data_IF_208009072218
#
_entry.id   IF_208009072218
#
_cell.length_a   1.000
_cell.length_b   1.000
_cell.length_c   1.000
_cell.angle_alpha   90.00
_cell.angle_beta   90.00
_cell.angle_gamma   90.00
#
_symmetry.space_group_name_H-M   'P 1'
#
loop_
_entity.id
_entity.type
_entity.pdbx_description
1 polymer ?
#
# COMPACT_ATOMS: atom_id res chain seq x y z
N UNK A 1 14.43 36.22 -17.41
CA UNK A 1 13.47 35.88 -16.12
C UNK A 1 11.93 35.83 -16.72
N UNK A 2 11.53 36.07 -17.77
CA UNK A 2 10.44 35.58 -18.11
C UNK A 2 9.87 34.23 -18.53
N UNK A 3 10.43 33.13 -19.04
CA UNK A 3 10.53 31.78 -18.99
C UNK A 3 10.75 30.91 -18.20
N UNK A 4 10.80 31.19 -17.01
CA UNK A 4 11.01 29.88 -16.09
C UNK A 4 9.31 30.04 -15.14
N UNK A 5 8.82 31.62 -15.19
CA UNK A 5 7.39 31.21 -14.80
C UNK A 5 6.71 30.36 -15.50
N UNK A 6 6.59 30.79 -16.69
CA UNK A 6 5.68 30.24 -17.91
C UNK A 6 5.70 28.75 -17.52
N UNK A 7 7.09 27.71 -17.65
CA UNK A 7 7.30 26.55 -17.38
C UNK A 7 7.00 25.97 -16.11
N UNK A 8 6.67 26.62 -14.77
CA UNK A 8 6.00 26.16 -13.32
C UNK A 8 4.77 26.54 -13.96
N UNK A 9 4.13 27.34 -13.97
CA UNK A 9 2.82 27.26 -14.18
C UNK A 9 2.24 26.52 -15.42
N UNK A 10 2.85 25.85 -16.67
CA UNK A 10 2.69 24.99 -17.20
C UNK A 10 2.34 23.64 -16.39
N UNK A 11 3.74 23.61 -15.28
CA UNK A 11 3.90 21.85 -14.91
C UNK A 11 2.67 22.24 -13.78
N UNK A 12 2.17 23.10 -13.31
CA UNK A 12 1.38 23.26 -11.89
C UNK A 12 0.03 23.29 -12.71
N UNK A 13 -0.19 23.72 -13.93
CA UNK A 13 -2.02 23.28 -14.65
C UNK A 13 -1.81 21.87 -15.17
N UNK A 14 -0.99 20.93 -15.22
CA UNK A 14 -1.04 20.17 -16.06
C UNK A 14 -0.77 18.68 -14.85
N UNK A 15 -0.33 19.50 -13.57
CA UNK A 15 -0.51 18.25 -12.50
C UNK A 15 -2.36 18.79 -11.77
N UNK A 16 -2.66 19.85 -11.84
CA UNK A 16 -3.78 20.37 -11.54
C UNK A 16 -4.78 19.49 -12.38
N UNK A 17 -4.41 19.27 -13.80
CA UNK A 17 -5.52 18.77 -15.22
C UNK A 17 -5.37 17.74 -14.97
N UNK A 18 -3.86 16.55 -14.56
CA UNK A 18 -3.62 15.45 -14.38
C UNK A 18 -4.69 14.29 -12.83
N UNK A 19 -4.79 15.53 -11.98
CA UNK A 19 -5.61 15.55 -10.63
C UNK A 19 -7.16 15.41 -11.12
N UNK A 20 -7.40 16.33 -11.88
CA UNK A 20 -8.87 16.55 -12.06
C UNK A 20 -9.36 15.95 -13.14
N UNK A 21 -8.52 14.89 -13.86
CA UNK A 21 -8.60 14.00 -15.31
C UNK A 21 -9.02 12.74 -14.50
N UNK A 22 -8.83 12.53 -12.93
CA UNK A 22 -8.77 11.32 -12.19
C UNK A 22 -10.51 11.61 -11.69
N UNK A 23 -11.00 12.82 -11.59
CA UNK A 23 -12.15 13.26 -11.15
C UNK A 23 -13.18 13.03 -12.28
N UNK A 24 -12.93 13.92 -13.42
CA UNK A 24 -13.95 13.92 -14.25
C UNK A 24 -13.97 12.86 -15.45
N UNK A 25 -13.28 11.89 -15.47
CA UNK A 25 -14.19 10.41 -16.26
C UNK A 25 -15.51 10.57 -15.83
N UNK A 26 -16.58 10.70 -16.18
CA UNK A 26 -17.54 10.39 -16.22
C UNK A 26 -18.01 8.74 -16.32
N UNK A 27 -18.64 8.27 -15.51
CA UNK A 27 -18.91 6.58 -15.17
C UNK A 27 -18.25 5.75 -15.38
N UNK A 28 -16.96 5.97 -14.62
CA UNK A 28 -15.66 4.88 -14.39
C UNK A 28 -15.92 4.95 -12.67
N UNK A 29 -16.42 3.99 -12.27
CA UNK A 29 -16.79 3.63 -11.04
C UNK A 29 -15.91 3.98 -9.95
N UNK A 30 -15.79 4.41 -8.50
CA UNK A 30 -14.79 4.82 -7.95
C UNK A 30 -13.75 3.95 -7.96
N UNK A 31 -12.34 4.17 -8.20
CA UNK A 31 -11.34 2.99 -8.69
C UNK A 31 -10.43 3.28 -6.95
N UNK A 32 -11.15 1.90 -5.99
CA UNK A 32 -10.53 1.36 -5.02
C UNK A 32 -9.28 0.54 -5.38
N UNK A 33 -8.39 0.29 -4.77
CA UNK A 33 -7.26 -0.70 -4.79
C UNK A 33 -6.87 -1.69 -3.57
N UNK A 34 -7.88 -2.61 -3.10
CA UNK A 34 -8.25 -3.47 -2.06
C UNK A 34 -7.06 -4.29 -2.11
N UNK A 35 -6.47 -4.74 -1.13
CA UNK A 35 -5.16 -4.94 -1.00
C UNK A 35 -5.75 -6.64 -0.13
N UNK A 36 -4.56 -7.52 -0.06
CA UNK A 36 -4.89 -8.37 0.23
C UNK A 36 -3.23 -9.34 1.51
N UNK A 37 -3.59 -10.12 2.50
CA UNK A 37 -2.84 -10.04 3.15
C UNK A 37 -2.55 -11.72 3.40
N UNK A 38 -1.47 -12.29 3.28
CA UNK A 38 -1.58 -13.83 4.24
C UNK A 38 -1.22 -13.80 5.23
N UNK A 39 -1.80 -14.24 6.82
CA UNK A 39 -1.34 -14.27 8.14
C UNK A 39 -1.98 -15.45 8.68
N UNK A 40 -1.42 -15.88 9.48
CA UNK A 40 -1.83 -17.25 10.82
C UNK A 40 -2.60 -18.37 9.99
N UNK A 41 -1.65 -18.43 8.67
CA UNK A 41 -2.47 -19.60 7.73
C UNK A 41 -3.64 -19.34 6.98
N UNK A 42 -4.25 -17.90 6.98
CA UNK A 42 -5.56 -17.58 6.28
C UNK A 42 -5.11 -16.15 5.40
N UNK A 43 -5.63 -16.01 3.98
CA UNK A 43 -5.95 -15.29 3.04
C UNK A 43 -6.78 -14.08 3.24
N UNK A 44 -6.63 -13.05 4.04
CA UNK A 44 -7.33 -11.96 3.86
C UNK A 44 -7.26 -11.32 2.58
N UNK A 45 -8.66 -10.91 2.26
CA UNK A 45 -8.57 -9.71 0.99
C UNK A 45 -10.18 -8.97 1.70
N UNK A 46 -9.24 -7.85 1.32
CA UNK A 46 -10.67 -6.21 0.85
C UNK A 46 -10.73 -6.58 -0.70
N UNK A 47 -12.14 -6.77 -0.90
CA UNK A 47 -12.97 -6.35 -1.95
C UNK A 47 -13.61 -5.16 -2.33
N UNK A 48 -13.82 -4.89 -3.73
CA UNK A 48 -14.26 -3.66 -4.62
C UNK A 48 -15.90 -3.27 -4.15
N UNK A 49 -16.41 -4.36 -3.69
CA UNK A 49 -17.80 -4.11 -2.76
C UNK A 49 -17.56 -3.90 -1.55
N UNK A 50 -17.23 -3.79 -0.86
CA UNK A 50 -16.70 -3.52 0.48
C UNK A 50 -16.76 -4.32 1.53
N UNK A 51 -16.12 -5.58 0.98
CA UNK A 51 -16.80 -6.55 1.99
C UNK A 51 -15.21 -7.22 2.62
N UNK A 52 -14.87 -7.54 3.33
CA UNK A 52 -13.41 -8.11 3.81
C UNK A 52 -13.54 -9.70 3.59
N UNK A 53 -12.58 -10.60 2.56
CA UNK A 53 -13.06 -11.95 2.51
C UNK A 53 -11.90 -12.91 3.68
N UNK A 54 -11.82 -13.79 4.58
CA UNK A 54 -10.88 -14.65 4.64
C UNK A 54 -11.32 -16.03 3.61
N UNK A 55 -10.28 -16.18 3.04
CA UNK A 55 -9.91 -17.36 2.55
C UNK A 55 -8.99 -18.74 2.53
N UNK A 56 -9.07 -19.68 2.70
CA UNK A 56 -7.57 -20.86 2.41
C UNK A 56 -6.95 -20.50 1.24
N UNK A 57 -5.74 -19.82 1.84
CA UNK A 57 -4.53 -19.79 0.76
C UNK A 57 -3.86 -20.80 -0.13
N UNK A 58 -4.04 -22.43 0.16
CA UNK A 58 -4.09 -23.29 -0.82
C UNK A 58 -4.89 -23.10 -1.49
N UNK A 59 -6.17 -23.08 -1.86
CA UNK A 59 -7.33 -23.26 -2.61
C UNK A 59 -7.93 -21.98 -3.09
N UNK A 60 -8.22 -21.29 -2.40
CA UNK A 60 -9.03 -19.61 -2.32
C UNK A 60 -10.19 -20.22 -1.68
N UNK A 61 -10.86 -21.28 -1.30
CA UNK A 61 -11.90 -21.56 -0.70
C UNK A 61 -12.62 -20.19 0.50
N UNK A 62 -13.12 -20.08 0.76
CA UNK A 62 -14.27 -18.75 1.14
C UNK A 62 -14.18 -19.22 2.53
N UNK A 63 -13.77 -19.07 3.89
CA UNK A 63 -13.94 -19.73 5.05
C UNK A 63 -15.15 -18.85 5.53
N UNK A 64 -14.71 -17.37 5.69
CA UNK A 64 -15.98 -16.23 6.06
C UNK A 64 -15.82 -15.19 5.22
N UNK A 65 -17.08 -14.10 5.01
CA UNK A 65 -17.24 -13.20 4.85
C UNK A 65 -17.51 -11.75 5.51
N UNK A 66 -17.17 -10.82 5.70
CA UNK A 66 -17.47 -10.48 6.47
C UNK A 66 -18.48 -8.78 5.55
N UNK A 67 -18.84 -8.03 6.33
CA UNK A 67 -19.09 -6.17 5.46
C UNK A 67 -19.98 -5.62 6.93
N UNK A 68 -19.65 -4.34 7.27
CA UNK A 68 -20.65 -3.38 8.12
C UNK A 68 -21.94 -3.31 7.46
N UNK A 69 -22.47 -3.67 9.11
CA UNK A 69 -24.08 -3.46 9.26
C UNK A 69 -24.45 -2.01 9.08
N UNK A 70 -25.29 -2.27 8.38
CA UNK A 70 -26.61 -1.38 7.73
C UNK A 70 -26.99 0.14 8.99
N UNK A 71 -26.09 1.03 8.90
CA UNK A 71 -26.24 1.94 10.11
C UNK A 71 -25.10 2.08 11.21
N UNK A 72 -24.13 1.34 10.96
CA UNK A 72 -22.34 1.53 10.97
C UNK A 72 -21.72 2.67 10.05
N UNK A 73 -22.06 1.95 8.98
CA UNK A 73 -21.90 2.83 7.80
C UNK A 73 -22.09 4.45 7.59
N UNK A 74 -21.22 4.95 8.57
CA UNK A 74 -21.81 7.07 8.53
C UNK A 74 -21.58 7.23 7.09
N UNK A 75 -22.68 7.65 6.28
CA UNK A 75 -23.00 7.95 5.59
C UNK A 75 -22.66 7.25 4.31
N UNK A 76 -24.25 6.92 3.49
CA UNK A 76 -24.10 6.80 2.04
C UNK A 76 -23.48 7.56 1.71
N UNK A 77 -22.51 7.06 0.84
CA UNK A 77 -21.42 7.93 0.00
C UNK A 77 -22.22 7.76 -1.58
N UNK A 78 -23.66 8.79 -1.81
CA UNK A 78 -23.82 8.77 -3.38
C UNK A 78 -22.99 8.55 -4.20
N UNK A 79 -22.17 7.50 -4.07
CA UNK A 79 -21.49 7.29 -5.54
C UNK A 79 -22.86 6.86 -6.74
N UNK A 80 -22.44 7.99 -7.67
CA UNK A 80 -23.30 7.48 -8.67
C UNK A 80 -23.16 6.91 -9.62
N UNK A 81 -23.03 5.86 -9.18
CA UNK A 81 -23.33 4.33 -9.81
C UNK A 81 -24.58 3.60 -10.49
N UNK A 82 -24.01 3.79 -11.93
CA UNK A 82 -25.09 3.77 -12.83
C UNK A 82 -26.15 1.97 -12.91
N UNK A 83 -25.47 1.41 -11.98
CA UNK A 83 -26.06 0.00 -11.46
C UNK A 83 -26.48 0.06 -10.09
N UNK A 84 -27.48 0.26 -9.17
CA UNK A 84 -28.14 0.63 -8.71
C UNK A 84 -27.76 -0.59 -7.16
N UNK A 85 -26.77 -0.77 -7.01
CA UNK A 85 -26.53 -1.44 -5.88
C UNK A 85 -25.76 -0.42 -4.87
N UNK A 86 -26.39 -0.09 -3.85
CA UNK A 86 -25.49 0.82 -3.02
C UNK A 86 -24.42 -0.15 -2.36
N UNK A 87 -22.93 0.33 -2.30
CA UNK A 87 -21.92 -0.18 -1.48
C UNK A 87 -22.14 0.49 0.07
N UNK A 88 -22.56 -0.53 0.52
CA UNK A 88 -22.55 -0.68 1.97
C UNK A 88 -20.81 -1.00 2.35
N UNK A 89 -20.84 0.05 2.94
CA UNK A 89 -19.30 0.71 3.91
C UNK A 89 -18.54 0.89 3.12
N UNK A 90 -18.55 1.10 1.85
CA UNK A 90 -17.56 2.29 1.07
C UNK A 90 -16.34 1.25 0.35
N UNK A 91 -15.17 1.72 -0.13
CA UNK A 91 -13.78 1.76 -1.03
C UNK A 91 -12.73 1.23 -0.14
N UNK A 92 -11.50 0.53 -0.31
CA UNK A 92 -10.54 0.19 0.28
C UNK A 92 -9.49 0.70 -0.33
N UNK A 93 -8.44 1.49 -0.05
CA UNK A 93 -6.97 1.87 -0.29
C UNK A 93 -6.02 0.82 0.13
N UNK A 94 -6.06 0.19 0.80
CA UNK A 94 -5.04 -0.93 1.84
C UNK A 94 -5.23 -2.29 1.72
N UNK A 95 -4.37 -2.81 2.02
CA UNK A 95 -4.39 -4.42 2.85
C UNK A 95 -5.19 -4.00 3.81
N UNK A 96 -5.64 -5.42 4.71
CA UNK A 96 -5.86 -5.47 5.78
C UNK A 96 -4.74 -5.87 6.79
N UNK A 97 -4.73 -5.24 8.20
CA UNK A 97 -3.52 -5.66 8.80
C UNK A 97 -4.09 -6.92 9.71
N UNK A 98 -3.32 -7.83 10.20
CA UNK A 98 -3.68 -8.84 11.67
C UNK A 98 -2.62 -8.71 12.24
N UNK A 99 -3.08 -8.83 13.21
CA UNK A 99 -2.56 -8.88 14.69
C UNK A 99 -3.25 -10.11 16.09
N UNK A 100 -2.26 -10.59 16.79
CA UNK A 100 -3.17 -11.51 18.21
C UNK A 100 -4.51 -12.09 16.92
N UNK A 101 -4.71 -12.75 16.45
CA UNK A 101 -5.95 -12.90 16.19
C UNK A 101 -7.25 -12.16 15.56
N UNK A 102 -6.79 -11.17 15.14
CA UNK A 102 -7.78 -9.87 14.79
C UNK A 102 -7.59 -9.51 13.32
N UNK A 103 -8.07 -9.14 12.68
CA UNK A 103 -7.78 -8.48 11.54
C UNK A 103 -8.37 -6.99 11.35
N UNK A 104 -7.44 -5.89 10.91
CA UNK A 104 -8.15 -4.52 10.85
C UNK A 104 -8.04 -4.04 9.55
N UNK A 105 -9.09 -3.63 9.55
CA UNK A 105 -8.90 -2.96 8.11
C UNK A 105 -10.13 -1.46 8.35
N UNK A 106 -9.61 -0.66 7.17
CA UNK A 106 -10.24 0.65 6.91
C UNK A 106 -10.64 1.26 5.67
N UNK A 107 -11.96 1.63 5.97
CA UNK A 107 -12.49 2.29 4.46
C UNK A 107 -11.97 3.61 4.34
N UNK A 108 -12.22 4.04 2.85
CA UNK A 108 -12.42 5.45 2.55
C UNK A 108 -12.78 6.59 3.51
N UNK A 109 -14.07 5.72 3.79
CA UNK A 109 -14.79 6.74 4.22
C UNK A 109 -14.43 6.88 5.80
N UNK A 110 -13.15 6.83 6.26
CA UNK A 110 -12.48 6.61 7.98
C UNK A 110 -13.27 6.12 8.82
N UNK A 111 -13.90 4.64 8.49
CA UNK A 111 -14.15 4.23 8.98
C UNK A 111 -13.07 2.69 9.69
N UNK A 112 -12.61 2.61 10.59
CA UNK A 112 -11.76 1.65 10.85
C UNK A 112 -12.88 0.25 11.83
N UNK A 113 -12.22 -0.95 11.51
CA UNK A 113 -13.00 -2.05 11.94
C UNK A 113 -12.35 -3.05 12.61
N UNK A 114 -12.01 -3.62 13.47
CA UNK A 114 -11.65 -4.90 13.88
C UNK A 114 -12.69 -6.22 13.84
N UNK A 115 -12.09 -7.33 13.36
CA UNK A 115 -12.64 -8.32 13.17
C UNK A 115 -12.13 -9.48 13.92
N UNK A 116 -12.68 -10.36 13.99
CA UNK A 116 -12.26 -11.90 14.78
C UNK A 116 -11.64 -12.16 13.58
N UNK A 117 -10.61 -12.83 13.41
CA UNK A 117 -9.73 -13.46 12.67
C UNK A 117 -10.54 -14.81 11.93
N UNK A 118 -10.94 -15.61 13.12
CA UNK A 118 -11.66 -17.06 12.90
C UNK A 118 -12.60 -17.36 12.82
N UNK A 119 -13.60 -16.27 13.40
CA UNK A 119 -15.03 -16.04 13.33
C UNK A 119 -15.61 -15.25 12.26
N UNK A 120 -15.13 -13.83 11.55
CA UNK A 120 -15.36 -13.34 10.77
C UNK A 120 -16.49 -12.17 11.69
N UNK A 121 -16.76 -11.97 12.99
CA UNK A 121 -17.31 -10.87 13.90
C UNK A 121 -16.70 -10.05 13.89
N UNK A 122 -17.49 -9.00 14.35
CA UNK A 122 -16.63 -7.52 14.88
C UNK A 122 -16.38 -7.43 15.95
N UNK A 123 -15.82 -7.23 16.36
CA UNK A 123 -15.13 -6.78 17.68
C UNK A 123 -15.48 -5.58 17.89
N UNK A 124 -15.04 -4.61 17.00
CA UNK A 124 -14.88 -2.75 17.49
C UNK A 124 -15.37 -2.45 16.01
N UNK A 125 -15.21 -0.96 16.27
CA UNK A 125 -15.58 -0.05 15.52
C UNK A 125 -15.01 1.40 15.59
N UNK A 126 -14.48 2.28 15.04
CA UNK A 126 -14.30 3.64 15.15
C UNK A 126 -14.41 4.28 13.75
N UNK A 127 -14.46 5.48 14.17
CA UNK A 127 -15.04 6.85 13.01
C UNK A 127 -14.31 7.80 13.09
N UNK A 128 -13.16 7.63 12.17
CA UNK A 128 -12.16 8.81 12.10
C UNK A 128 -12.47 10.43 11.78
N UNK A 129 -13.90 10.34 11.24
CA UNK A 129 -14.45 11.75 10.82
C UNK A 129 -13.49 12.45 9.40
N UNK A 130 -12.94 11.59 8.84
CA UNK A 130 -12.21 12.12 7.45
C UNK A 130 -11.62 10.94 6.42
N UNK A 131 -11.19 11.14 5.54
CA UNK A 131 -11.05 10.32 4.50
C UNK A 131 -9.91 9.62 4.71
N UNK A 132 -9.49 8.48 4.15
CA UNK A 132 -8.73 7.26 4.66
C UNK A 132 -7.99 7.06 2.92
N UNK A 133 -6.83 7.16 2.18
CA UNK A 133 -5.86 6.57 1.32
C UNK A 133 -5.06 5.69 1.24
N UNK A 134 -5.03 5.58 2.56
CA UNK A 134 -3.82 4.14 3.15
C UNK A 134 -4.42 3.42 3.61
N UNK A 135 -3.20 2.08 4.16
CA UNK A 135 -3.74 1.40 4.87
C UNK A 135 -3.77 1.42 6.09
N UNK A 136 -4.12 0.40 6.85
CA UNK A 136 -3.75 0.24 8.65
C UNK A 136 -2.31 -0.29 8.97
N UNK A 137 -1.89 0.10 9.77
CA UNK A 137 -0.72 -0.85 10.52
C UNK A 137 -1.26 -0.53 11.76
N UNK A 138 -0.38 -2.01 12.54
CA UNK A 138 -0.82 -2.58 13.79
C UNK A 138 0.27 -3.14 14.17
N UNK A 139 0.98 -2.58 15.86
CA UNK A 139 1.81 -2.68 16.73
C UNK A 139 1.58 -2.17 17.72
N UNK A 140 2.90 -2.83 19.13
CA UNK A 140 2.31 -2.52 20.28
C UNK A 140 0.84 -2.02 20.78
N UNK A 141 0.30 -2.91 20.56
CA UNK A 141 -1.33 -3.05 21.06
C UNK A 141 -1.91 -1.49 20.46
N UNK A 142 -1.67 -1.17 19.57
CA UNK A 142 -2.30 0.19 18.32
C UNK A 142 -2.57 -0.02 17.35
N UNK A 143 -3.42 0.43 16.84
CA UNK A 143 -3.69 0.54 15.35
C UNK A 143 -3.66 2.03 15.07
N UNK A 144 -2.66 2.07 13.38
CA UNK A 144 -1.95 3.58 13.08
C UNK A 144 -2.96 3.57 11.88
N UNK A 145 -3.50 4.65 11.36
CA UNK A 145 -3.78 4.96 10.56
C UNK A 145 -3.68 7.22 10.13
N UNK A 146 -3.44 7.04 8.99
CA UNK A 146 -3.53 8.22 8.53
C UNK A 146 -4.49 9.07 7.78
N UNK A 147 -4.63 10.08 7.65
CA UNK A 147 -6.02 10.44 7.05
C UNK A 147 -5.98 11.82 6.53
N UNK A 148 -6.82 12.16 5.64
CA UNK A 148 -6.63 13.28 4.36
C UNK A 148 -6.74 14.74 5.23
N UNK A 149 -6.86 14.64 6.12
CA UNK A 149 -7.17 15.79 6.78
C UNK A 149 -5.59 16.20 7.61
N UNK A 150 -4.60 15.16 7.38
CA UNK A 150 -3.59 15.34 7.82
C UNK A 150 -3.11 14.80 8.83
N UNK A 151 -3.86 13.92 9.69
CA UNK A 151 -3.82 13.33 10.93
C UNK A 151 -2.87 11.67 10.72
N UNK A 152 -2.20 11.32 11.67
CA UNK A 152 -1.73 10.10 11.83
C UNK A 152 -2.74 9.95 13.26
N UNK A 153 -3.59 8.91 13.49
CA UNK A 153 -4.72 8.43 14.57
C UNK A 153 -3.90 7.44 15.13
N UNK A 154 -4.22 7.27 16.52
CA UNK A 154 -4.15 5.65 17.33
C UNK A 154 -5.08 5.56 18.15
N UNK A 155 -5.43 4.10 17.62
CA UNK A 155 -6.50 3.52 18.38
C UNK A 155 -5.98 2.43 19.23
N UNK A 156 -6.61 2.06 20.53
CA UNK A 156 -5.88 0.74 21.33
C UNK A 156 -6.67 -0.54 20.12
N UNK A 157 -5.75 -1.17 20.11
CA UNK A 157 -5.86 -2.73 19.14
C UNK A 157 -7.08 -3.56 19.87
N UNK A 158 -7.00 -3.50 21.13
CA UNK A 158 -8.39 -4.54 21.52
C UNK A 158 -9.50 -4.50 21.79
N UNK A 159 -10.18 -2.74 21.97
CA UNK A 159 -11.18 -2.15 22.05
C UNK A 159 -11.39 -0.66 21.38
N UNK A 160 -10.77 -0.45 20.28
CA UNK A 160 -10.65 0.67 18.97
C UNK A 160 -10.82 2.12 20.05
N UNK A 161 -10.59 2.41 21.33
CA UNK A 161 -10.85 3.56 21.53
C UNK A 161 -9.16 4.41 21.58
N UNK A 162 -9.75 5.48 21.68
CA UNK A 162 -8.47 6.76 21.05
C UNK A 162 -7.52 6.71 22.01
N UNK A 163 -6.30 6.74 21.62
CA UNK A 163 -4.99 7.19 22.24
C UNK A 163 -4.01 8.29 22.39
N UNK A 164 -4.20 8.78 20.77
CA UNK A 164 -3.60 9.94 20.45
C UNK A 164 -3.46 10.39 18.96
N UNK A 165 -3.21 11.50 18.72
CA UNK A 165 -3.07 12.05 17.37
C UNK A 165 -2.21 12.93 17.06
N UNK A 166 -1.37 12.43 15.51
CA UNK A 166 -0.30 13.63 15.37
C UNK A 166 -0.49 14.48 14.42
N UNK A 167 -0.65 15.90 13.99
CA UNK A 167 -0.78 16.64 12.84
C UNK A 167 0.25 16.76 12.07
N UNK A 168 0.17 16.28 11.09
CA UNK A 168 0.75 17.11 9.71
C UNK A 168 0.89 18.11 8.95
N UNK A 169 1.67 18.43 8.01
CA UNK A 169 0.79 20.05 7.20
C UNK A 169 -0.07 19.92 6.18
N UNK A 170 -0.22 18.45 5.61
CA UNK A 170 -0.87 17.94 4.57
C UNK A 170 -1.26 16.54 4.89
N UNK A 171 -2.06 16.22 3.58
CA UNK A 171 -2.44 14.51 4.02
C UNK A 171 -1.55 13.59 3.98
N UNK A 172 -2.16 12.35 4.95
CA UNK A 172 -1.13 11.03 5.25
C UNK A 172 -1.95 9.87 4.64
N UNK A 173 -1.55 9.40 3.20
CA UNK A 173 -1.47 9.02 2.38
C UNK A 173 -0.85 7.15 2.50
N UNK A 174 -0.01 7.11 2.80
CA UNK A 174 0.85 6.37 3.23
C UNK A 174 0.46 5.25 4.22
N UNK A 175 0.19 4.43 4.26
CA UNK A 175 0.41 3.21 5.15
C UNK A 175 1.37 3.03 5.82
N UNK A 176 0.81 3.52 7.33
CA UNK A 176 2.28 3.59 8.13
C UNK A 176 2.81 2.24 8.51
N UNK A 177 4.37 2.53 8.86
CA UNK A 177 5.08 1.26 9.28
C UNK A 177 5.47 1.10 10.90
N UNK A 178 5.46 0.45 11.63
CA UNK A 178 5.31 0.12 13.22
C UNK A 178 6.84 -1.11 13.25
N UNK A 179 8.02 -0.55 13.98
CA UNK A 179 9.15 -1.15 14.27
C UNK A 179 9.57 -0.40 15.65
N UNK A 180 10.10 -1.89 16.67
CA UNK A 180 10.58 -1.35 17.68
C UNK A 180 9.96 -0.06 18.63
N UNK A 181 8.92 -0.13 18.63
CA UNK A 181 8.30 0.63 19.38
C UNK A 181 8.19 2.22 18.62
N UNK A 182 8.40 2.28 17.54
CA UNK A 182 8.35 3.77 16.96
C UNK A 182 7.77 3.56 15.48
N UNK A 183 6.81 4.23 15.37
CA UNK A 183 5.60 4.35 13.74
C UNK A 183 6.44 5.32 13.27
N UNK A 184 6.79 4.97 12.22
CA UNK A 184 6.71 5.95 10.41
C UNK A 184 6.05 5.65 9.48
N UNK A 185 5.63 7.05 9.28
CA UNK A 185 4.73 7.24 8.15
C UNK A 185 5.53 8.46 7.10
N UNK A 186 5.04 8.11 6.02
CA UNK A 186 5.48 9.89 4.89
C UNK A 186 3.38 10.34 4.77
N UNK A 187 4.00 11.81 4.86
CA UNK A 187 3.21 12.92 4.58
C UNK A 187 3.29 13.32 3.25
N UNK A 188 2.12 14.26 2.27
CA UNK A 188 2.09 15.06 1.59
C UNK A 188 2.64 16.63 1.54
N UNK A 189 2.93 16.90 3.16
CA UNK A 189 3.98 17.47 3.25
C UNK A 189 5.44 17.47 3.03
N UNK A 190 5.64 16.68 2.49
CA UNK A 190 6.98 16.72 1.71
C UNK A 190 7.86 15.74 3.41
N UNK A 191 7.35 15.21 3.75
CA UNK A 191 8.28 15.02 5.43
C UNK A 191 7.95 13.35 5.51
N UNK A 192 8.99 12.68 5.87
CA UNK A 192 9.10 11.34 6.72
C UNK A 192 9.01 11.86 8.39
N UNK A 193 8.04 11.06 9.39
CA UNK A 193 8.03 11.00 10.59
C UNK A 193 8.38 9.97 10.95
N UNK A 194 9.15 9.74 11.85
CA UNK A 194 8.87 9.05 13.11
C UNK A 194 8.39 9.30 14.62
N UNK A 195 7.86 8.64 14.61
CA UNK A 195 6.87 9.08 16.87
C UNK A 195 7.32 8.23 17.34
N UNK A 196 7.26 8.11 18.84
CA UNK A 196 6.85 6.81 19.45
C UNK A 196 5.42 6.44 19.43
N UNK A 197 5.38 5.05 19.13
CA UNK A 197 3.80 4.24 19.10
C UNK A 197 2.88 4.33 20.12
N UNK A 198 4.01 4.86 21.58
CA UNK A 198 2.69 4.20 22.50
C UNK A 198 1.86 5.93 23.10
N UNK A 199 2.81 6.63 22.74
CA UNK A 199 2.25 8.57 23.02
C UNK A 199 2.22 9.30 22.03
N UNK A 200 2.47 8.61 20.64
CA UNK A 200 2.84 10.13 19.49
C UNK A 200 3.33 11.30 19.79
N UNK A 201 4.31 11.02 20.72
CA UNK A 201 5.64 11.94 20.97
C UNK A 201 6.91 12.02 19.60
N UNK A 202 7.01 12.81 18.92
CA UNK A 202 7.92 13.41 17.50
C UNK A 202 9.06 12.92 18.49
N UNK A 203 10.04 11.30 17.69
CA UNK A 203 11.54 11.57 17.32
C UNK A 203 12.17 12.39 16.44
N UNK A 204 11.70 12.28 15.45
CA UNK A 204 12.45 13.13 14.56
C UNK A 204 11.24 13.37 13.05
N UNK A 205 11.81 14.03 12.45
CA UNK A 205 11.15 14.35 10.62
C UNK A 205 12.80 14.59 9.63
N UNK A 206 12.18 13.91 9.07
CA UNK A 206 13.21 14.19 8.00
C UNK A 206 12.50 14.54 6.64
N UNK A 207 13.03 15.42 5.94
CA UNK A 207 12.44 16.03 4.56
C UNK A 207 12.89 15.69 3.16
N UNK A 208 11.85 15.61 2.36
CA UNK A 208 12.59 15.03 1.27
C UNK A 208 12.07 16.35 -0.05
N UNK A 209 12.47 16.64 -1.23
CA UNK A 209 11.80 17.39 -2.44
C UNK A 209 10.81 17.50 -2.83
N UNK A 210 10.09 15.98 -1.95
CA UNK A 210 8.36 15.99 -2.65
C UNK A 210 7.52 15.39 -1.64
N UNK A 211 6.29 15.18 -2.41
CA UNK A 211 5.27 14.02 -1.27
C UNK A 211 5.53 13.31 -1.20
N UNK A 212 5.41 12.39 0.06
CA UNK A 212 5.51 11.29 0.03
C UNK A 212 4.41 10.15 0.26
N UNK A 213 3.68 9.14 -0.67
CA UNK A 213 2.67 8.76 -0.60
C UNK A 213 3.54 6.87 -0.48
N UNK A 214 4.63 6.65 -0.60
CA UNK A 214 5.14 5.31 -0.37
C UNK A 214 5.21 4.69 0.81
N UNK A 215 4.90 3.78 1.47
CA UNK A 215 4.90 3.42 2.63
C UNK A 215 6.13 3.02 3.12
N UNK A 216 6.42 2.89 4.25
CA UNK A 216 8.22 2.84 4.97
C UNK A 216 8.34 1.57 4.91
N UNK A 217 9.74 1.20 4.36
CA UNK A 217 9.94 -0.14 4.55
C UNK A 217 11.40 -0.20 5.67
N UNK A 218 11.21 -0.81 7.14
CA UNK A 218 12.16 -0.56 8.02
C UNK A 218 12.56 -2.27 8.07
N UNK A 219 14.06 -1.83 8.31
CA UNK A 219 14.89 -2.94 8.15
C UNK A 219 15.97 -2.80 8.78
N UNK A 220 16.73 -3.82 9.87
CA UNK A 220 17.41 -3.57 10.61
C UNK A 220 18.28 -2.09 10.99
N UNK A 221 17.11 -1.64 11.24
CA UNK A 221 17.29 0.15 11.92
C UNK A 221 17.86 0.91 10.70
N UNK A 222 17.23 0.86 9.03
CA UNK A 222 17.44 1.80 8.58
C UNK A 222 15.43 1.80 7.83
N UNK A 223 15.64 2.89 8.01
CA UNK A 223 13.89 3.27 7.11
C UNK A 223 14.35 3.84 5.28
N UNK A 224 13.62 2.77 4.51
CA UNK A 224 14.10 2.82 3.02
C UNK A 224 12.33 3.43 2.31
N UNK A 225 12.48 4.40 1.79
CA UNK A 225 10.97 5.04 1.57
C UNK A 225 10.84 5.91 0.18
N UNK A 226 10.53 6.01 -0.92
CA UNK A 226 10.51 6.54 -2.13
C UNK A 226 9.43 8.04 -1.48
N UNK A 227 10.31 8.94 -2.61
CA UNK A 227 9.29 10.21 -2.88
C UNK A 227 8.64 10.56 -4.20
N UNK A 228 7.97 11.30 -4.36
CA UNK A 228 7.33 12.20 -5.54
C UNK A 228 8.39 13.18 -6.32
N UNK A 229 9.65 13.70 -5.20
CA UNK A 229 10.91 14.14 -5.97
C UNK A 229 11.82 13.01 -7.21
N UNK A 230 11.42 11.87 -7.46
CA UNK A 230 11.74 10.65 -8.38
C UNK A 230 12.97 10.23 -7.53
N UNK A 231 13.23 10.15 -6.01
CA UNK A 231 14.67 9.91 -5.00
C UNK A 231 13.82 8.71 -4.41
N UNK A 232 14.76 7.93 -3.92
CA UNK A 232 14.58 6.66 -2.75
C UNK A 232 15.61 6.79 -1.71
N UNK A 233 15.20 6.91 -0.73
CA UNK A 233 15.80 7.78 0.21
C UNK A 233 16.36 5.88 1.78
N UNK A 234 17.53 6.29 1.94
CA UNK A 234 17.49 5.48 3.43
C UNK A 234 18.02 6.28 4.02
N UNK A 235 17.38 6.33 5.70
CA UNK A 235 17.32 7.01 6.61
C UNK A 235 17.34 6.48 8.04
N UNK A 236 18.24 6.67 8.81
CA UNK A 236 18.87 6.13 10.25
C UNK A 236 17.70 6.00 10.93
N UNK A 237 17.00 4.73 11.34
CA UNK A 237 15.76 4.50 11.92
C UNK A 237 15.94 5.15 13.39
N UNK A 238 17.16 5.15 14.14
CA UNK A 238 16.94 6.26 15.60
C UNK A 238 16.83 7.58 15.23
N UNK A 239 17.87 8.02 14.37
CA UNK A 239 18.48 9.38 14.41
C UNK A 239 17.75 10.42 13.22
N UNK A 240 16.78 9.89 12.35
CA UNK A 240 16.56 10.47 11.61
C UNK A 240 17.66 10.74 10.38
N UNK A 241 18.83 10.52 10.82
CA UNK A 241 19.67 11.29 9.76
C UNK A 241 19.59 10.09 8.35
N UNK A 242 20.23 10.89 7.15
CA UNK A 242 20.39 10.39 5.94
C UNK A 242 21.17 9.47 5.52
N UNK A 243 21.36 8.30 5.71
CA UNK A 243 22.53 7.18 5.13
C UNK A 243 22.72 7.15 3.62
N UNK A 244 21.90 7.51 2.85
CA UNK A 244 22.35 7.91 1.09
C UNK A 244 20.95 7.65 0.92
N UNK A 245 20.87 8.00 -0.39
CA UNK A 245 20.14 8.84 -1.36
C UNK A 245 19.99 8.40 -3.17
N UNK A 246 19.13 7.73 -3.67
CA UNK A 246 19.57 7.22 -4.87
C UNK A 246 18.62 8.38 -6.08
N UNK A 247 19.33 8.82 -7.20
CA UNK A 247 18.67 9.86 -7.73
C UNK A 247 18.23 9.69 -9.27
N UNK A 248 18.60 8.13 -9.39
CA UNK A 248 19.00 7.19 -11.18
C UNK A 248 17.23 7.46 -11.34
N UNK A 249 16.34 7.62 -10.75
CA UNK A 249 15.00 7.34 -11.55
C UNK A 249 14.57 8.75 -12.30
N UNK A 250 13.11 8.08 -13.09
CA UNK A 250 12.82 9.19 -14.00
C UNK A 250 11.71 9.69 -13.37
N UNK A 251 10.98 8.63 -12.18
CA UNK A 251 9.75 9.18 -11.79
C UNK A 251 9.37 9.31 -10.77
N UNK A 252 8.31 8.99 -10.28
CA UNK A 252 7.73 8.75 -8.94
C UNK A 252 7.83 7.65 -8.14
N UNK A 253 8.64 7.00 -6.85
CA UNK A 253 8.26 6.05 -6.29
C UNK A 253 6.87 6.25 -5.06
N UNK A 254 6.18 5.31 -5.70
CA UNK A 254 4.83 5.64 -5.11
C UNK A 254 4.60 4.22 -3.67
N UNK A 255 5.28 3.07 -4.10
CA UNK A 255 4.95 1.43 -3.40
C UNK A 255 5.88 1.36 -2.44
N UNK A 256 5.98 0.89 -1.41
CA UNK A 256 6.50 0.14 -0.92
C UNK A 256 7.40 -1.00 -1.46
N UNK A 257 8.91 -0.84 -1.29
CA UNK A 257 10.27 -1.80 -1.48
C UNK A 257 9.99 -3.13 -1.18
N UNK A 258 10.44 -3.79 -1.31
CA UNK A 258 10.95 -5.20 -0.91
C UNK A 258 12.30 -5.09 -0.38
N UNK A 259 12.85 -6.09 0.47
CA UNK A 259 13.78 -6.29 0.66
C UNK A 259 14.62 -7.82 0.65
N UNK A 260 15.80 -8.24 0.15
CA UNK A 260 15.80 -9.59 0.34
C UNK A 260 17.65 -9.52 -0.20
N UNK A 261 18.38 -9.99 0.85
CA UNK A 261 19.66 -10.63 0.74
C UNK A 261 21.03 -9.33 0.46
N UNK A 262 20.34 -8.39 1.48
CA UNK A 262 21.09 -6.95 1.50
C UNK A 262 20.66 -6.49 0.05
N UNK A 263 19.71 -6.66 -0.58
CA UNK A 263 19.35 -5.35 -1.56
C UNK A 263 17.99 -4.62 -1.72
N UNK A 264 17.54 -3.70 -1.77
CA UNK A 264 16.17 -3.25 -2.04
C UNK A 264 15.89 -3.21 -3.31
N UNK A 265 14.08 -3.66 -3.49
CA UNK A 265 13.88 -3.76 -4.78
C UNK A 265 12.43 -2.39 -4.73
N UNK A 266 12.62 -1.77 -5.51
CA UNK A 266 11.62 -0.87 -5.47
C UNK A 266 11.31 -0.71 -6.87
N UNK A 267 9.68 -0.78 -6.94
CA UNK A 267 9.21 -0.29 -8.53
C UNK A 267 9.01 1.38 -8.59
N UNK A 268 8.99 1.45 -9.73
CA UNK A 268 8.79 2.85 -10.26
C UNK A 268 7.99 3.33 -10.85
N UNK A 269 7.24 5.07 -11.14
CA UNK A 269 6.31 5.41 -11.94
C UNK A 269 6.97 5.71 -13.71
N UNK A 270 7.99 5.31 -13.65
CA UNK A 270 9.35 5.23 -14.97
C UNK A 270 8.79 3.86 -15.90
N UNK A 271 8.42 3.22 -15.04
CA UNK A 271 7.82 1.48 -15.49
C UNK A 271 9.05 0.85 -14.74
N UNK A 272 10.07 1.26 -14.40
CA UNK A 272 11.12 0.59 -13.90
C UNK A 272 11.14 -0.17 -12.35
N UNK A 273 11.68 -1.05 -12.10
CA UNK A 273 11.93 -1.69 -11.14
C UNK A 273 13.25 -1.66 -10.84
N UNK A 274 14.06 -0.95 -9.63
CA UNK A 274 15.49 -0.57 -8.71
C UNK A 274 15.99 -1.72 -8.13
N UNK A 275 16.74 -2.20 -8.13
CA UNK A 275 17.54 -3.11 -7.21
C UNK A 275 18.86 -2.53 -6.44
N UNK A 276 18.32 -1.89 -5.68
CA UNK A 276 19.49 -0.76 -5.10
C UNK A 276 20.65 -1.69 -3.63
N UNK A 277 21.57 -1.70 -3.33
CA UNK A 277 22.30 -2.55 -2.23
C UNK A 277 21.59 -1.55 -1.21
N UNK A 278 21.22 -2.32 0.08
CA UNK A 278 20.51 -1.49 1.34
C UNK A 278 21.56 -0.78 2.21
N UNK A 279 22.97 -1.18 1.88
CA UNK A 279 24.17 -0.42 2.68
C UNK A 279 24.69 0.95 1.77
N UNK A 280 24.11 1.07 0.71
CA UNK A 280 24.81 2.46 0.23
C UNK A 280 24.32 3.03 -1.45
N UNK A 281 22.82 2.52 -1.60
CA UNK A 281 22.07 2.72 -2.32
C UNK A 281 22.40 2.98 -4.05
N UNK A 282 23.38 1.81 -4.18
CA UNK A 282 23.71 1.62 -6.02
C UNK A 282 23.25 0.41 -6.30
N UNK A 283 23.44 0.72 -7.63
CA UNK A 283 22.70 -0.31 -8.48
C UNK A 283 23.20 -1.83 -8.47
N UNK A 284 22.40 -2.23 -7.87
CA UNK A 284 22.69 -3.98 -8.17
C UNK A 284 22.80 -4.77 -9.24
N UNK A 285 21.98 -4.64 -10.29
CA UNK A 285 21.70 -5.08 -11.26
C UNK A 285 22.52 -4.12 -12.61
N UNK A 286 22.90 -4.23 -13.51
CA UNK A 286 23.49 -3.80 -14.65
C UNK A 286 22.78 -2.99 -15.21
N UNK A 287 21.00 -2.92 -15.41
CA UNK A 287 20.33 -1.74 -15.58
C UNK A 287 18.96 -2.22 -14.69
N UNK A 288 18.27 -1.41 -14.99
CA UNK A 288 16.72 -1.48 -14.01
C UNK A 288 15.68 -2.38 -14.78
N UNK A 289 14.95 -3.19 -14.23
CA UNK A 289 14.01 -3.88 -15.40
C UNK A 289 12.84 -3.31 -15.83
N UNK A 290 12.63 -3.49 -16.84
CA UNK A 290 11.31 -2.40 -17.46
C UNK A 290 10.55 -3.40 -17.45
N UNK A 291 9.12 -2.91 -16.66
CA UNK A 291 8.23 -3.81 -16.73
C UNK A 291 7.47 -3.50 -17.65
N UNK A 292 6.93 -2.85 -19.03
CA UNK A 292 6.33 -1.44 -20.49
C UNK A 292 5.23 -1.26 -19.49
N UNK A 293 5.28 -0.88 -18.45
CA UNK A 293 4.06 -0.21 -17.52
C UNK A 293 4.25 0.07 -16.17
N UNK A 294 3.29 1.08 -15.40
CA UNK A 294 3.59 1.66 -14.15
C UNK A 294 3.95 0.59 -13.21
N UNK A 295 4.77 1.15 -12.31
CA UNK A 295 5.17 -0.15 -11.53
C UNK A 295 4.38 0.75 -10.08
N UNK A 296 2.66 0.39 -9.89
CA UNK A 296 2.58 0.80 -9.02
C UNK A 296 1.98 -0.04 -7.49
N UNK A 297 2.10 -1.23 -7.23
CA UNK A 297 2.09 -2.23 -6.81
C UNK A 297 3.92 -2.89 -5.73
N UNK A 298 3.67 -2.50 -4.79
CA UNK A 298 4.41 -3.25 -4.16
C UNK A 298 5.14 -4.86 -4.79
N UNK A 299 6.32 -4.74 -4.48
CA UNK A 299 6.94 -5.73 -4.90
C UNK A 299 7.03 -6.52 -4.14
N UNK A 300 6.99 -8.15 -4.07
CA UNK A 300 7.16 -9.16 -2.79
C UNK A 300 8.46 -10.33 -3.78
N UNK A 301 9.41 -10.92 -2.20
CA UNK A 301 9.98 -12.12 -2.45
C UNK A 301 9.92 -12.81 -2.07
N UNK A 302 9.43 -14.31 -2.93
CA UNK A 302 8.54 -15.62 -2.72
C UNK A 302 10.00 -16.73 -3.16
N UNK A 303 10.18 -17.67 -1.84
CA UNK A 303 10.93 -18.75 -2.95
C UNK A 303 12.58 -18.04 -3.61
N UNK A 304 13.15 -16.75 -3.29
CA UNK A 304 14.07 -16.54 -3.92
C UNK A 304 13.73 -15.72 -5.11
N UNK A 305 12.62 -15.76 -5.64
CA UNK A 305 12.09 -14.63 -6.80
C UNK A 305 11.32 -13.30 -6.48
N UNK A 306 12.15 -12.69 -6.88
CA UNK A 306 11.67 -11.43 -7.11
C UNK A 306 10.39 -11.25 -7.74
N UNK A 307 8.85 -10.94 -7.59
CA UNK A 307 7.59 -10.76 -7.93
C UNK A 307 6.89 -9.15 -8.72
N UNK A 308 6.91 -9.02 -9.48
CA UNK A 308 6.66 -7.66 -9.48
C UNK A 308 5.27 -7.57 -11.01
N UNK A 309 4.54 -6.31 -10.72
CA UNK A 309 3.54 -6.84 -11.62
C UNK A 309 3.25 -5.10 -11.98
N UNK A 310 3.46 -5.24 -13.34
CA UNK A 310 2.73 -3.80 -14.09
C UNK A 310 1.21 -3.28 -13.53
N UNK A 311 1.39 -1.69 -13.71
CA UNK A 311 -0.34 -1.39 -13.69
C UNK A 311 -0.92 -2.27 -14.26
N UNK A 312 -0.63 -2.53 -15.83
CA UNK A 312 -1.31 -3.13 -17.01
C UNK A 312 -2.17 -4.72 -16.24
N UNK A 313 -1.37 -5.44 -15.32
CA UNK A 313 -1.72 -6.88 -15.08
C UNK A 313 -0.63 -7.77 -15.26
N UNK A 314 0.78 -7.31 -16.27
CA UNK A 314 1.79 -8.14 -16.31
C UNK A 314 2.19 -8.45 -15.17
N UNK A 315 2.49 -9.55 -14.57
CA UNK A 315 3.14 -10.33 -13.85
C UNK A 315 4.61 -10.89 -14.15
N UNK A 316 5.83 -10.46 -13.49
CA UNK A 316 7.08 -10.92 -13.76
C UNK A 316 7.87 -11.91 -12.26
N UNK A 317 8.36 -12.92 -12.64
CA UNK A 317 8.95 -13.44 -12.07
C UNK A 317 10.83 -13.06 -12.28
N UNK A 318 11.47 -12.25 -11.54
CA UNK A 318 12.90 -11.72 -11.46
C UNK A 318 13.87 -12.16 -10.98
N UNK A 319 15.11 -12.84 -11.04
CA UNK A 319 16.27 -13.46 -10.50
C UNK A 319 16.77 -11.68 -9.44
N UNK A 320 16.81 -12.42 -8.33
CA UNK A 320 17.40 -11.41 -7.20
C UNK A 320 18.48 -10.74 -7.67
N UNK A 321 19.61 -11.53 -8.24
CA UNK A 321 20.90 -11.10 -8.44
C UNK A 321 21.09 -9.91 -9.77
N UNK A 322 20.46 -11.06 -10.99
CA UNK A 322 20.46 -10.54 -12.25
C UNK A 322 19.81 -8.99 -13.07
N UNK A 323 18.30 -9.31 -12.15
CA UNK A 323 17.46 -8.63 -12.68
C UNK A 323 16.98 -9.36 -13.82
N UNK A 324 16.88 -10.61 -14.41
CA UNK A 324 16.71 -11.26 -15.66
C UNK A 324 14.94 -11.67 -15.30
N UNK A 325 14.50 -11.63 -16.43
CA UNK A 325 13.27 -12.37 -16.14
C UNK A 325 13.11 -14.03 -16.25
N UNK A 326 12.70 -14.42 -15.66
CA UNK A 326 12.50 -16.20 -15.20
C UNK A 326 11.09 -16.52 -15.50
N UNK A 327 10.21 -15.88 -15.16
CA UNK A 327 8.97 -16.13 -16.04
C UNK A 327 7.79 -14.74 -16.35
N UNK A 328 6.88 -15.03 -17.08
CA UNK A 328 6.15 -13.84 -17.29
C UNK A 328 4.78 -14.75 -17.15
N UNK A 329 3.48 -13.34 -16.45
CA UNK A 329 2.00 -14.43 -16.60
C UNK A 329 1.37 -12.83 -17.05
N UNK A 330 0.78 -13.24 -18.16
CA UNK A 330 -0.22 -11.97 -18.59
C UNK A 330 -1.76 -12.73 -18.90
N UNK A 331 -2.21 -13.30 -17.99
CA UNK A 331 -3.54 -13.63 -17.49
C UNK A 331 -4.59 -12.54 -17.13
N UNK A 332 -4.34 -11.46 -16.43
CA UNK A 332 -4.70 -10.43 -15.26
C UNK A 332 -4.79 -9.28 -16.79
N UNK A 333 -6.04 -9.20 -17.36
CA UNK A 333 -6.89 -7.99 -18.07
C UNK A 333 -6.79 -7.47 -17.34
N UNK A 334 -6.86 -6.61 -16.61
CA UNK A 334 -7.22 -5.76 -16.05
C UNK A 334 -5.77 -5.32 -14.71
N UNK A 335 -5.82 -3.87 -14.54
CA UNK A 335 -5.45 -3.22 -13.46
C UNK A 335 -4.98 -3.61 -11.88
N UNK A 336 -3.72 -3.89 -11.73
CA UNK A 336 -3.23 -4.32 -10.41
C UNK A 336 -2.40 -2.77 -9.77
N UNK A 337 -3.52 -2.56 -8.57
CA UNK A 337 -2.79 -1.06 -8.17
C UNK A 337 -2.44 -1.79 -6.30
N UNK A 338 -2.67 -2.74 -6.15
CA UNK A 338 -2.61 -3.02 -4.77
C UNK A 338 -1.43 -3.95 -4.57
N UNK A 339 -0.66 -3.70 -3.30
CA UNK A 339 0.63 -4.50 -2.83
C UNK A 339 0.23 -5.79 -3.32
N UNK A 340 1.60 -6.88 -3.54
CA UNK A 340 1.43 -7.81 -3.22
C UNK A 340 2.21 -8.41 -2.45
N UNK A 341 1.11 -9.86 -2.14
CA UNK A 341 1.51 -10.73 -0.72
C UNK A 341 2.07 -11.40 -1.17
N UNK A 342 2.66 -12.46 -0.44
CA UNK A 342 3.45 -13.84 -0.47
C UNK A 342 3.31 -14.73 0.36
N UNK A 343 2.82 -15.74 0.65
CA UNK A 343 3.49 -17.07 1.74
C UNK A 343 3.55 -18.14 1.03
N UNK A 344 4.75 -19.11 1.42
CA UNK A 344 4.71 -20.55 1.02
C UNK A 344 5.27 -20.79 -0.52
N UNK A 345 6.19 -20.00 -0.92
CA UNK A 345 6.18 -20.00 -2.33
C UNK A 345 4.92 -19.26 -3.39
N UNK A 346 4.15 -18.89 -2.62
CA UNK A 346 2.66 -18.31 -3.48
C UNK A 346 2.43 -16.71 -3.23
N UNK A 347 2.37 -16.83 -4.79
CA UNK A 347 2.03 -14.84 -4.41
C UNK A 347 0.43 -14.78 -4.78
N UNK A 348 0.15 -13.72 -4.31
CA UNK A 348 -1.18 -13.42 -4.32
C UNK A 348 -1.34 -12.20 -4.79
N UNK A 349 -2.67 -11.92 -5.71
CA UNK A 349 -2.59 -10.68 -6.40
C UNK A 349 -3.82 -10.25 -6.29
N UNK A 350 -4.71 -9.67 -6.16
CA UNK A 350 -5.85 -8.82 -5.59
C UNK A 350 -6.01 -7.36 -7.14
N UNK A 351 -6.64 -8.08 -8.06
CA UNK A 351 -6.73 -7.26 -9.41
C UNK A 351 -8.31 -6.54 -9.55
N UNK A 352 -8.26 -5.23 -10.62
CA UNK A 352 -9.09 -4.96 -10.86
C UNK A 352 -10.70 -5.51 -11.43
N UNK A 353 -10.14 -7.13 -12.13
CA UNK A 353 -11.35 -7.68 -12.45
C UNK A 353 -12.16 -8.07 -11.49
N UNK A 354 -12.22 -7.83 -10.06
CA UNK A 354 -12.62 -8.28 -8.98
C UNK A 354 -12.00 -10.18 -8.82
N UNK A 355 -10.89 -10.11 -8.74
CA UNK A 355 -10.69 -11.76 -9.03
C UNK A 355 -8.96 -11.24 -8.10
N UNK A 356 -9.05 -12.46 -6.89
CA UNK A 356 -7.80 -12.70 -6.23
C UNK A 356 -7.09 -13.78 -7.14
N UNK A 357 -5.91 -14.07 -7.33
CA UNK A 357 -4.87 -15.13 -7.86
C UNK A 357 -3.87 -15.31 -7.08
N UNK A 358 -3.84 -16.63 -7.31
CA UNK A 358 -2.41 -17.11 -6.61
C UNK A 358 -1.96 -17.83 -7.37
N UNK A 359 -0.43 -17.14 -7.72
CA UNK A 359 0.44 -17.66 -8.62
C UNK A 359 1.63 -18.81 -7.43
N UNK A 360 2.49 -19.77 -8.92
CA UNK A 360 4.07 -20.43 -8.13
C UNK A 360 4.43 -18.85 -8.14
N UNK A 361 5.45 -19.14 -7.29
CA UNK A 361 6.59 -18.09 -6.86
C UNK A 361 7.74 -18.27 -8.23
N UNK A 362 7.88 -19.90 -8.66
CA UNK A 362 9.36 -20.25 -9.00
C UNK A 362 8.37 -20.26 -10.53
N UNK A 363 7.62 -20.60 -11.05
CA UNK A 363 7.24 -20.88 -12.33
C UNK A 363 6.06 -19.78 -13.36
N UNK A 364 5.40 -19.11 -12.25
CA UNK A 364 4.37 -18.49 -12.56
C UNK A 364 3.11 -18.95 -12.88
N UNK A 365 3.17 -20.07 -12.70
CA UNK A 365 2.43 -20.87 -12.92
C UNK A 365 0.56 -20.79 -12.09
N UNK A 366 -0.62 -20.12 -12.47
CA UNK A 366 -1.64 -20.12 -11.80
C UNK A 366 -1.65 -21.18 -11.08
N UNK A 367 -1.84 -21.36 -9.59
CA UNK A 367 -2.57 -22.18 -9.04
C UNK A 367 -4.09 -21.98 -8.74
N UNK A 368 -4.43 -20.82 -8.40
CA UNK A 368 -5.50 -20.94 -8.73
C UNK A 368 -6.07 -19.04 -8.35
N UNK A 369 -7.42 -19.11 -9.12
CA UNK A 369 -8.47 -17.87 -9.29
C UNK A 369 -9.42 -17.80 -9.13
N UNK A 370 -9.67 -16.81 -7.97
CA UNK A 370 -11.42 -16.68 -7.79
C UNK A 370 -11.93 -15.57 -7.51
N UNK A 371 -12.87 -15.47 -8.03
CA UNK A 371 -13.99 -14.22 -8.35
C UNK A 371 -14.43 -13.99 -6.36
N UNK A 372 -13.86 -12.19 -6.19
CA UNK A 372 -14.06 -11.82 -4.93
C UNK A 372 -15.68 -10.96 -5.14
N UNK A 373 -16.24 -11.16 -5.74
CA UNK A 373 -17.81 -10.68 -6.24
C UNK A 373 -18.70 -12.00 -5.74
N UNK A 374 -19.57 -12.03 -5.61
CA UNK A 374 -21.23 -12.94 -5.80
C UNK A 374 -21.61 -12.64 -7.33
#
# INVERSE_FOLDING_TARGET
MFNTRRARLKKVLIIATLLVALILSGCAGARSWPGSLVAEGTLYASTMDGRVLALNPDSGSRKWDWQPTAGQSGQTVSSFSCAGSQLVGGLFYGAPAVANGTVYVVFHTGNVYAIDAQSGDQIWYYNLHSTVSGGVAVGNDTVFVGTADGKLTALDAGNGSFKWEFTTKNEVWATPAVANGVVYFGSLDHNLYALNAVDGTKKWVFPTGGEIASTPLVIQGVVYIGSFDNKFYAVDANTGAQKWVFEGAGNWFWSQAAYGNGTIYAGNLDHNVYALGAGNGTMVWLKPFDAGSLVKASPVIAGGVLVVVSEEGKVYGLDLKTGEKKWEFDNIKAKVLSPLDAAGGVVYINSQDNKLYALDSQTGHQIWGVPLTK
#
